data_IF_728756817521
#
_entry.id   IF_728756817521
#
_cell.length_a   1.000
_cell.length_b   1.000
_cell.length_c   1.000
_cell.angle_alpha   90.00
_cell.angle_beta   90.00
_cell.angle_gamma   90.00
#
_symmetry.space_group_name_H-M   'P 1'
#
loop_
_entity.id
_entity.type
_entity.pdbx_description
1 polymer ?
#
# COMPACT_ATOMS: atom_id res chain seq x y z
N UNK A 1 -19.90 -16.75 9.47
CA UNK A 1 -18.95 -17.70 8.22
C UNK A 1 -18.17 -16.94 7.13
N UNK A 2 -18.93 -16.29 6.60
CA UNK A 2 -19.14 -15.84 4.44
C UNK A 2 -18.63 -15.06 5.34
N UNK A 3 -18.80 -13.81 6.16
CA UNK A 3 -18.70 -12.01 6.22
C UNK A 3 -16.95 -12.37 7.11
N UNK A 4 -16.64 -13.42 7.48
CA UNK A 4 -15.04 -13.73 8.49
C UNK A 4 -14.35 -12.74 7.25
N UNK A 5 -13.93 -13.32 5.99
CA UNK A 5 -13.29 -12.79 5.35
C UNK A 5 -13.57 -11.50 5.19
N UNK A 6 -14.45 -10.78 5.09
CA UNK A 6 -14.70 -9.20 4.94
C UNK A 6 -13.97 -8.42 5.62
N UNK A 7 -13.97 -8.66 7.14
CA UNK A 7 -13.15 -7.94 8.62
C UNK A 7 -12.17 -8.61 8.43
N UNK A 8 -11.09 -9.11 7.36
CA UNK A 8 -9.71 -9.86 6.73
C UNK A 8 -8.92 -8.74 6.23
N UNK A 9 -7.29 -8.14 6.70
CA UNK A 9 -7.04 -7.20 5.36
C UNK A 9 -5.47 -7.97 5.41
N UNK A 10 -4.74 -7.56 4.88
CA UNK A 10 -3.40 -7.60 4.80
C UNK A 10 -2.57 -5.89 5.36
N UNK A 11 -1.84 -5.66 6.56
CA UNK A 11 -1.30 -4.65 6.43
C UNK A 11 0.54 -4.69 6.11
N UNK A 12 0.65 -3.75 5.18
CA UNK A 12 2.46 -3.66 5.21
C UNK A 12 2.99 -2.41 5.13
N UNK A 13 4.58 -2.26 4.84
CA UNK A 13 5.27 -1.30 4.24
C UNK A 13 4.90 -1.37 3.03
N UNK A 14 4.51 0.14 2.96
CA UNK A 14 4.83 0.88 0.97
C UNK A 14 6.39 0.64 0.97
N UNK A 15 6.25 0.26 -0.36
CA UNK A 15 7.60 0.46 -1.35
C UNK A 15 8.49 1.86 -1.53
N UNK A 16 7.07 2.48 -1.61
CA UNK A 16 8.27 3.67 -2.15
C UNK A 16 7.90 5.26 -1.48
N UNK A 17 7.02 4.83 -0.29
CA UNK A 17 7.11 6.10 0.31
C UNK A 17 7.05 5.36 1.61
N UNK A 18 7.06 6.77 2.98
CA UNK A 18 6.86 6.09 4.41
C UNK A 18 5.26 6.41 4.56
N UNK A 19 4.80 5.03 4.21
CA UNK A 19 3.45 4.91 4.82
C UNK A 19 3.11 3.44 4.81
N UNK A 20 1.91 3.20 5.08
CA UNK A 20 1.67 1.66 4.90
C UNK A 20 0.20 1.43 3.74
N UNK A 21 0.20 0.05 3.69
CA UNK A 21 -0.96 -0.04 2.86
C UNK A 21 -1.95 -1.23 3.14
N UNK A 22 -2.72 -1.27 3.21
CA UNK A 22 -3.84 -1.87 3.55
C UNK A 22 -4.52 -2.44 2.49
N UNK A 23 -4.80 -4.04 2.32
CA UNK A 23 -5.03 -4.55 1.37
C UNK A 23 -6.55 -5.26 2.03
N UNK A 24 -7.80 -5.60 1.33
CA UNK A 24 -8.37 -6.40 1.88
C UNK A 24 -8.08 -7.53 1.03
N UNK A 25 -8.53 -8.80 2.01
CA UNK A 25 -7.62 -9.84 1.72
C UNK A 25 -8.05 -10.84 0.19
N UNK A 26 -9.07 -10.14 -0.17
CA UNK A 26 -9.47 -10.78 -1.77
C UNK A 26 -8.28 -9.87 -2.67
N UNK A 27 -8.41 -8.52 -2.98
CA UNK A 27 -6.91 -7.73 -3.24
C UNK A 27 -5.84 -8.88 -3.16
N UNK A 28 -5.40 -9.18 -1.85
CA UNK A 28 -4.11 -9.21 -1.37
C UNK A 28 -3.95 -10.85 -2.32
N UNK A 29 -4.81 -11.37 -2.18
CA UNK A 29 -4.88 -13.03 -2.26
C UNK A 29 -4.45 -12.77 -3.86
N UNK A 30 -5.40 -11.91 -4.65
CA UNK A 30 -4.81 -11.78 -6.28
C UNK A 30 -3.47 -11.49 -6.46
N UNK A 31 -3.00 -9.96 -5.42
CA UNK A 31 -1.78 -10.15 -5.90
C UNK A 31 -0.98 -11.55 -5.62
N UNK A 32 -1.05 -12.33 -5.14
CA UNK A 32 -0.56 -12.98 -4.51
C UNK A 32 -0.08 -14.00 -5.48
N UNK A 33 -1.16 -14.50 -6.13
CA UNK A 33 -1.30 -15.37 -7.49
C UNK A 33 -0.32 -14.92 -8.48
N UNK A 34 0.04 -13.31 -8.56
CA UNK A 34 0.83 -12.81 -9.86
C UNK A 34 2.03 -13.32 -9.16
N UNK A 35 2.53 -12.90 -7.65
CA UNK A 35 3.68 -13.54 -7.55
C UNK A 35 4.10 -14.76 -7.22
N UNK A 36 3.16 -15.63 -6.99
CA UNK A 36 3.53 -17.05 -6.95
C UNK A 36 3.71 -17.52 -8.73
N UNK A 37 3.68 -16.51 -9.77
CA UNK A 37 4.23 -16.63 -10.67
C UNK A 37 5.32 -16.10 -11.67
N UNK A 38 5.99 -15.89 -10.91
CA UNK A 38 7.57 -15.23 -10.69
C UNK A 38 8.62 -16.21 -10.63
N UNK A 39 9.38 -16.43 -11.60
CA UNK A 39 10.57 -17.22 -11.41
C UNK A 39 11.58 -17.02 -10.12
N UNK A 40 11.53 -17.70 -9.38
CA UNK A 40 11.68 -17.66 -8.37
C UNK A 40 14.09 -18.49 -7.92
N UNK A 41 14.03 -18.43 -9.38
CA UNK A 41 15.39 -18.80 -9.42
C UNK A 41 15.89 -17.06 -9.65
N UNK A 42 15.66 -16.48 -10.26
CA UNK A 42 15.79 -15.14 -10.86
C UNK A 42 16.33 -14.32 -9.74
N UNK A 43 17.53 -13.71 -9.44
CA UNK A 43 17.59 -12.92 -8.03
C UNK A 43 17.00 -11.67 -8.30
N UNK A 44 16.65 -10.59 -9.24
CA UNK A 44 15.90 -9.89 -8.86
C UNK A 44 14.48 -9.76 -8.78
N UNK A 45 13.95 -11.21 -9.06
CA UNK A 45 12.23 -11.18 -8.54
C UNK A 45 12.30 -11.97 -7.13
N UNK A 46 13.55 -12.55 -6.83
CA UNK A 46 13.32 -12.74 -5.21
C UNK A 46 13.57 -11.12 -4.17
N UNK A 47 14.26 -10.76 -4.66
CA UNK A 47 14.45 -9.07 -4.34
C UNK A 47 13.64 -8.56 -4.18
N UNK A 48 12.64 -8.00 -5.58
CA UNK A 48 11.27 -7.64 -5.45
C UNK A 48 10.51 -8.08 -4.25
N UNK A 49 10.06 -9.66 -4.48
CA UNK A 49 9.12 -10.30 -3.74
C UNK A 49 9.40 -10.09 -1.88
N UNK A 50 10.78 -10.27 -1.78
CA UNK A 50 11.20 -9.68 -0.46
C UNK A 50 11.28 -8.20 0.23
N UNK A 51 11.53 -7.09 -0.97
CA UNK A 51 11.39 -6.01 -0.29
C UNK A 51 9.30 -5.77 -0.22
N UNK A 52 8.69 -5.98 -1.46
CA UNK A 52 6.91 -5.94 -1.31
C UNK A 52 6.62 -5.94 -0.22
N UNK A 53 7.05 -7.44 0.25
CA UNK A 53 6.20 -8.41 1.57
C UNK A 53 6.98 -7.75 3.09
N UNK A 54 7.59 -6.79 2.96
CA UNK A 54 8.12 -6.45 3.98
C UNK A 54 7.13 -6.05 4.98
N UNK A 55 7.15 -6.65 5.82
CA UNK A 55 6.56 -6.29 7.00
C UNK A 55 4.80 -6.43 7.22
N UNK A 56 4.62 -7.41 5.89
CA UNK A 56 3.32 -8.17 6.04
C UNK A 56 2.68 -8.38 7.20
N UNK A 57 1.32 -8.20 7.36
CA UNK A 57 0.49 -8.84 9.17
C UNK A 57 -0.71 -8.81 8.66
N UNK A 58 -1.37 -9.76 8.96
CA UNK A 58 -2.86 -9.90 8.65
C UNK A 58 -3.09 -9.30 9.66
N UNK A 59 -5.03 -8.68 9.78
CA UNK A 59 -5.32 -7.70 10.88
C UNK A 59 -6.58 -7.81 10.36
N UNK A 60 -7.58 -7.94 11.69
CA UNK A 60 -8.63 -7.63 11.36
C UNK A 60 -9.38 -7.01 12.22
N UNK A 61 -10.87 -6.63 12.21
CA UNK A 61 -11.60 -4.95 12.27
C UNK A 61 -12.10 -6.20 13.54
N UNK A 62 -12.09 -5.15 14.70
CA UNK A 62 -12.92 -5.66 15.72
C UNK A 62 -14.32 -5.40 15.91
N UNK A 63 -15.16 -5.63 17.01
CA UNK A 63 -16.45 -5.82 16.81
C UNK A 63 -17.14 -4.18 16.80
N UNK A 64 -16.17 -2.92 16.95
CA UNK A 64 -16.70 -1.47 16.61
C UNK A 64 -15.69 -1.67 15.21
N UNK A 65 -15.62 -2.34 14.56
CA UNK A 65 -14.93 -2.04 13.25
C UNK A 65 -13.70 -1.03 13.44
N UNK A 66 -13.12 -1.09 14.16
CA UNK A 66 -11.67 -0.57 14.33
C UNK A 66 -10.29 -1.23 14.21
N UNK A 67 -9.51 -0.90 13.61
CA UNK A 67 -8.36 -1.38 13.21
C UNK A 67 -6.95 -0.98 13.78
N UNK A 68 -6.53 -2.28 14.87
CA UNK A 68 -5.37 -1.92 15.52
C UNK A 68 -3.94 -2.00 14.21
N UNK A 69 -3.08 -0.91 14.26
CA UNK A 69 -2.03 -0.99 13.46
C UNK A 69 -0.95 -1.26 14.58
N UNK A 70 -0.37 -2.75 14.16
CA UNK A 70 0.92 -3.14 14.91
C UNK A 70 1.98 -2.03 14.81
N UNK A 71 2.71 -1.96 16.16
CA UNK A 71 3.81 -0.91 16.47
C UNK A 71 4.96 -0.76 15.77
N UNK A 72 5.24 -1.86 15.10
CA UNK A 72 6.03 -1.89 14.63
C UNK A 72 6.11 -0.99 13.20
N UNK A 73 4.43 -1.44 12.52
CA UNK A 73 4.57 -0.68 11.08
C UNK A 73 3.78 0.44 11.64
N UNK A 74 3.31 0.60 12.66
CA UNK A 74 3.07 2.67 13.03
C UNK A 74 4.12 3.55 12.78
N UNK A 75 5.66 2.60 13.83
CA UNK A 75 6.80 3.30 13.74
C UNK A 75 7.64 3.52 11.78
N UNK A 76 7.42 2.20 11.28
CA UNK A 76 7.78 2.59 10.29
C UNK A 76 7.03 3.51 9.69
N UNK A 77 6.08 3.79 9.47
CA UNK A 77 5.20 4.97 9.14
C UNK A 77 5.70 6.48 9.76
N UNK A 78 5.65 6.31 10.25
CA UNK A 78 6.35 7.69 11.62
C UNK A 78 4.87 8.28 11.96
N UNK A 79 3.76 7.43 12.22
CA UNK A 79 2.78 7.60 12.43
C UNK A 79 2.89 8.46 13.68
N UNK A 80 1.98 9.72 13.67
CA UNK A 80 1.88 10.67 15.47
C UNK A 80 0.12 10.48 16.08
N UNK A 81 -0.14 11.36 15.66
CA UNK A 81 -1.32 11.32 16.31
C UNK A 81 -2.60 11.26 15.32
N UNK A 82 -2.91 12.03 14.39
CA UNK A 82 -3.52 12.13 13.35
C UNK A 82 -3.06 11.49 12.23
N UNK A 83 -4.08 10.60 11.67
CA UNK A 83 -3.69 9.78 10.27
C UNK A 83 -4.18 10.47 9.16
N UNK A 84 -4.30 10.06 7.74
CA UNK A 84 -4.82 10.46 6.48
C UNK A 84 -5.11 8.81 5.69
N UNK A 85 -6.47 8.72 5.41
CA UNK A 85 -6.37 7.42 4.67
C UNK A 85 -6.91 7.84 3.20
N UNK A 86 -6.03 7.08 2.17
CA UNK A 86 -6.05 7.82 1.29
C UNK A 86 -6.07 6.71 0.19
N UNK A 87 -7.06 6.52 -0.47
CA UNK A 87 -7.62 5.55 -1.65
C UNK A 87 -6.61 5.60 -2.92
N UNK A 88 -6.30 4.36 -3.24
CA UNK A 88 -5.10 3.93 -4.03
C UNK A 88 -5.62 3.12 -4.82
N UNK A 89 -6.73 3.13 -5.25
CA UNK A 89 -7.98 2.44 -6.31
C UNK A 89 -8.24 1.59 -5.77
N UNK A 90 -7.96 -0.07 -5.31
CA UNK A 90 -8.28 -1.29 -4.97
C UNK A 90 -7.36 -1.26 -4.04
N UNK A 91 -6.39 -0.45 -2.66
CA UNK A 91 -6.23 -0.82 -1.70
C UNK A 91 -5.99 0.73 -0.81
N UNK A 92 -6.05 0.87 0.32
CA UNK A 92 -5.99 2.00 1.16
C UNK A 92 -4.81 2.15 1.68
N UNK A 93 -3.99 3.94 1.63
CA UNK A 93 -2.65 4.19 2.04
C UNK A 93 -2.98 4.85 3.54
N UNK A 94 -2.10 4.31 4.85
CA UNK A 94 -2.59 4.47 5.85
C UNK A 94 -1.12 5.62 6.02
N UNK A 95 -1.08 7.20 6.34
CA UNK A 95 -0.22 7.84 6.14
C UNK A 95 -0.48 8.43 7.84
N UNK A 96 0.97 9.09 8.25
CA UNK A 96 1.21 10.25 9.03
C UNK A 96 0.14 11.61 8.74
N UNK A 97 -0.64 12.33 9.24
CA UNK A 97 -1.07 13.05 8.03
C UNK A 97 -0.29 14.83 7.77
N UNK A 98 0.75 14.65 8.76
CA UNK A 98 1.85 15.56 8.26
C UNK A 98 2.74 15.28 6.55
N UNK A 99 3.25 13.73 6.99
CA UNK A 99 3.64 13.08 5.75
C UNK A 99 2.86 13.10 4.44
N UNK A 100 1.47 12.89 4.78
CA UNK A 100 0.87 12.95 3.95
C UNK A 100 0.43 14.29 3.10
N UNK A 101 0.58 15.67 3.97
CA UNK A 101 0.63 16.68 2.76
C UNK A 101 1.56 16.81 2.51
N UNK A 102 2.55 16.66 2.87
CA UNK A 102 4.28 16.85 2.82
C UNK A 102 4.38 16.31 1.12
N UNK A 103 4.22 15.31 0.94
CA UNK A 103 4.39 14.05 -0.29
C UNK A 103 3.51 14.67 -0.97
N UNK A 104 1.51 15.37 -0.84
CA UNK A 104 1.21 16.18 -2.06
C UNK A 104 1.87 17.26 -2.59
N UNK A 105 2.58 17.87 -1.46
CA UNK A 105 2.75 19.00 -2.07
C UNK A 105 4.46 18.97 -2.70
N UNK A 106 4.84 18.13 -2.64
CA UNK A 106 6.04 17.76 -2.98
C UNK A 106 5.48 17.41 -4.76
N UNK A 107 4.82 16.34 -5.13
CA UNK A 107 4.22 16.27 -6.02
C UNK A 107 3.48 17.57 -6.59
N UNK A 108 2.99 18.12 -6.22
CA UNK A 108 2.20 19.57 -7.01
C UNK A 108 3.22 20.20 -7.42
N UNK A 109 4.22 20.65 -6.76
CA UNK A 109 5.63 21.34 -7.24
C UNK A 109 5.57 20.78 -8.71
N UNK A 110 5.27 19.53 -9.44
CA UNK A 110 5.57 19.65 -10.64
C UNK A 110 5.01 18.70 -11.30
N UNK A 111 3.44 19.15 -10.89
CA UNK A 111 2.70 18.19 -11.47
C UNK A 111 1.89 17.95 -12.93
N UNK A 112 2.93 19.43 -13.71
CA UNK A 112 2.71 19.46 -15.05
C UNK A 112 3.28 18.29 -15.79
N UNK A 113 4.69 18.14 -15.62
CA UNK A 113 5.48 17.24 -15.65
C UNK A 113 5.25 16.21 -15.49
N UNK A 114 4.92 15.63 -14.34
CA UNK A 114 4.03 14.29 -13.68
C UNK A 114 2.81 13.71 -14.66
N UNK A 115 2.14 14.60 -15.00
CA UNK A 115 1.17 14.71 -15.61
C UNK A 115 1.51 14.07 -17.34
N UNK A 116 2.40 14.56 -17.77
CA UNK A 116 2.97 14.40 -18.86
C UNK A 116 3.73 12.78 -19.31
N UNK A 117 4.72 12.57 -17.89
CA UNK A 117 5.60 11.39 -17.75
C UNK A 117 4.23 10.18 -17.68
N UNK A 118 3.50 10.75 -16.82
CA UNK A 118 2.41 9.52 -16.81
C UNK A 118 1.31 8.70 -18.03
N UNK A 119 0.54 10.41 -17.87
CA UNK A 119 -0.15 10.01 -19.08
C UNK A 119 0.09 10.29 -20.68
N UNK A 120 1.17 10.76 -20.60
CA UNK A 120 1.53 11.45 -22.29
C UNK A 120 2.47 9.95 -23.02
N UNK A 121 2.34 9.27 -22.33
CA UNK A 121 2.30 7.93 -22.42
C UNK A 121 1.29 7.03 -23.59
N UNK A 122 -0.11 7.48 -22.67
CA UNK A 122 -1.08 6.68 -23.07
C UNK A 122 -1.86 6.85 -24.26
N UNK A 123 -1.14 8.46 -24.46
CA UNK A 123 -1.76 9.05 -26.08
C UNK A 123 -0.97 8.44 -27.16
N UNK A 124 -0.04 8.24 -27.11
CA UNK A 124 1.04 6.88 -28.07
C UNK A 124 0.27 5.90 -28.07
N UNK A 125 -0.14 5.41 -27.45
CA UNK A 125 -0.89 4.06 -27.23
C UNK A 125 -2.16 4.10 -28.14
N UNK A 126 -2.84 5.34 -28.13
CA UNK A 126 -4.08 5.22 -28.81
C UNK A 126 -3.98 5.60 -30.03
#
# INVERSE_FOLDING_TARGET
>A
MKNKQKHLFIIKRAVFQTCLELYPIEEWNKLMEKLNNLNRFIKKNNDFIRRFSAGVQMVELDAAERLLVPKNLSDFAKIKKNIVLSSAINIIEIWDKELYETAIDEATLDFSNLVEDVMGDSKDVS
#
